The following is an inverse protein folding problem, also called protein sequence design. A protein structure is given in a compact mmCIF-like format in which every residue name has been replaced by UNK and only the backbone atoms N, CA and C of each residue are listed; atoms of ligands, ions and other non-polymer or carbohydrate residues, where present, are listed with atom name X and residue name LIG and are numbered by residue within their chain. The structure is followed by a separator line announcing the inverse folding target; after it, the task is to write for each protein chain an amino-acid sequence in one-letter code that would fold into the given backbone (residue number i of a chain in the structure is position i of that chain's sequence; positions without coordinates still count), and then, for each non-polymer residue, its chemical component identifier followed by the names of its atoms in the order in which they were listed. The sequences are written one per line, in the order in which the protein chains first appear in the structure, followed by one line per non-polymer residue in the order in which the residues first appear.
data_IF_914350757839
#
_entry.id   IF_914350757839
#
_cell.length_a   1.000
_cell.length_b   1.000
_cell.length_c   1.000
_cell.angle_alpha   90.00
_cell.angle_beta   90.00
_cell.angle_gamma   90.00
#
_symmetry.space_group_name_H-M   'P 1'
#
loop_
_entity.id
_entity.type
_entity.pdbx_description
1 polymer ?
#
# COMPACT_ATOMS: atom_id res chain seq x y z
N UNK A 1 -13.27 21.20 11.95
CA UNK A 1 -11.94 22.11 11.44
C UNK A 1 -10.72 21.30 11.50
N UNK A 2 -10.19 20.60 10.07
CA UNK A 2 -9.64 19.39 10.54
C UNK A 2 -7.41 19.94 10.50
N UNK A 3 -7.56 21.21 10.03
CA UNK A 3 -6.28 21.87 9.86
C UNK A 3 -6.51 23.22 10.72
N UNK A 4 -5.48 24.66 11.09
CA UNK A 4 -5.79 25.59 11.60
C UNK A 4 -4.95 26.30 10.43
N UNK A 5 -5.48 27.82 9.95
CA UNK A 5 -4.66 28.49 9.07
C UNK A 5 -4.04 29.68 9.54
N UNK A 6 -2.81 29.50 8.28
CA UNK A 6 -1.67 30.77 9.03
C UNK A 6 -2.21 31.45 7.68
N UNK A 7 -0.82 32.74 7.94
CA UNK A 7 -0.63 33.81 7.26
C UNK A 7 -0.67 33.32 5.92
N UNK A 8 0.25 32.18 5.45
CA UNK A 8 0.63 31.74 4.40
C UNK A 8 0.24 29.93 4.07
N UNK A 9 -0.74 29.67 5.00
CA UNK A 9 -0.97 28.24 4.45
C UNK A 9 -1.72 27.34 6.28
N UNK A 10 -1.29 26.48 6.08
CA UNK A 10 -2.30 25.48 7.31
C UNK A 10 -0.78 25.16 8.29
N UNK A 11 -1.32 25.30 9.45
CA UNK A 11 -0.56 23.86 10.55
C UNK A 11 -1.72 22.63 10.48
N UNK A 12 -0.95 21.75 10.05
CA UNK A 12 -1.44 20.00 9.89
C UNK A 12 -2.48 19.81 11.76
N UNK A 13 -3.22 19.49 12.01
CA UNK A 13 -3.76 19.04 12.86
C UNK A 13 -3.00 17.76 12.97
N UNK A 14 -3.30 16.34 14.10
CA UNK A 14 -3.11 15.58 14.98
C UNK A 14 -3.75 14.59 13.56
N UNK A 15 -5.20 15.06 14.07
CA UNK A 15 -6.46 14.32 13.09
C UNK A 15 -5.99 14.18 11.36
N UNK A 16 -5.50 15.66 10.91
CA UNK A 16 -5.43 15.65 9.35
C UNK A 16 -4.23 15.03 8.99
N UNK A 17 -3.02 14.79 10.35
CA UNK A 17 -1.73 13.79 9.73
C UNK A 17 -2.08 12.32 9.87
N UNK A 18 -3.21 11.83 10.61
CA UNK A 18 -3.36 11.18 10.90
C UNK A 18 -4.31 10.36 8.90
N UNK A 19 -5.10 11.56 8.53
CA UNK A 19 -5.85 10.79 7.92
C UNK A 19 -4.97 10.82 6.50
N UNK A 20 -3.84 11.56 6.50
CA UNK A 20 -2.98 11.81 5.20
C UNK A 20 -1.82 10.43 5.36
N UNK A 21 -2.09 9.90 6.55
CA UNK A 21 -1.09 8.75 6.75
C UNK A 21 -1.86 7.59 6.01
N UNK A 22 -3.15 7.27 6.46
CA UNK A 22 -4.25 6.67 6.19
C UNK A 22 -4.15 6.45 4.58
N UNK A 23 -4.41 7.48 3.89
CA UNK A 23 -4.42 7.57 2.36
C UNK A 23 -3.22 6.95 1.98
N UNK A 24 -2.26 7.45 2.43
CA UNK A 24 -0.65 7.17 1.90
C UNK A 24 -0.52 5.23 1.74
N UNK A 25 -1.31 4.54 2.81
CA UNK A 25 -1.26 2.88 3.31
C UNK A 25 -2.75 2.58 2.49
N UNK A 26 -3.25 3.13 1.90
CA UNK A 26 -4.71 2.92 1.23
C UNK A 26 -3.91 2.66 -0.48
N UNK A 27 -3.04 3.96 -0.76
CA UNK A 27 -2.34 3.89 -1.73
C UNK A 27 -1.84 2.80 -2.25
N UNK A 28 -0.60 2.24 -1.17
CA UNK A 28 -0.02 1.36 -1.73
C UNK A 28 -0.29 -0.26 -1.39
N UNK A 29 -1.70 0.05 -0.81
CA UNK A 29 -2.23 -1.41 -0.90
C UNK A 29 -2.97 -1.56 -2.18
N UNK A 30 -3.49 -0.69 -2.92
CA UNK A 30 -4.27 -0.74 -3.81
C UNK A 30 -3.33 -0.79 -4.87
N UNK A 31 -1.99 -0.27 -4.73
CA UNK A 31 -0.87 -0.73 -5.86
C UNK A 31 -0.35 -1.72 -5.80
N UNK A 32 -0.42 -2.43 -4.63
CA UNK A 32 0.24 -3.82 -4.85
C UNK A 32 -1.44 -4.79 -5.22
N UNK A 33 -2.29 -4.61 -4.64
CA UNK A 33 -3.72 -5.05 -5.40
C UNK A 33 -3.31 -5.45 -6.66
N UNK A 34 -3.32 -4.14 -7.71
CA UNK A 34 -3.34 -4.11 -9.06
C UNK A 34 -2.11 -4.80 -9.66
N UNK A 35 -0.95 -4.31 -8.85
CA UNK A 35 0.13 -5.42 -9.75
C UNK A 35 0.25 -6.55 -9.34
N UNK A 36 -0.44 -7.16 -8.29
CA UNK A 36 -0.97 -8.63 -8.07
C UNK A 36 -1.69 -9.46 -9.29
N UNK A 37 -3.08 -8.49 -9.50
CA UNK A 37 -4.27 -8.92 -10.37
C UNK A 37 -3.35 -8.76 -12.00
N UNK A 38 -1.88 -7.88 -12.33
CA UNK A 38 -1.58 -7.86 -13.21
C UNK A 38 -0.84 -9.01 -13.85
N UNK A 39 -0.11 -9.44 -12.38
CA UNK A 39 0.84 -10.75 -12.10
C UNK A 39 0.01 -12.53 -12.36
N UNK A 40 -0.99 -11.74 -11.85
CA UNK A 40 -2.03 -13.18 -12.35
C UNK A 40 -2.68 -13.07 -13.83
N UNK A 41 -2.52 -11.95 -14.43
CA UNK A 41 -2.83 -12.21 -15.90
C UNK A 41 -2.03 -12.45 -16.82
N UNK A 42 -0.87 -12.73 -15.94
CA UNK A 42 0.51 -13.57 -16.78
C UNK A 42 0.32 -14.72 -18.01
N UNK A 43 1.49 -14.56 -18.64
CA UNK A 43 1.37 -15.65 -19.72
C UNK A 43 2.60 -16.99 -18.65
N UNK A 44 3.66 -16.41 -17.96
CA UNK A 44 4.45 -17.01 -17.18
C UNK A 44 3.57 -17.71 -15.42
N UNK A 45 3.80 -18.79 -15.44
CA UNK A 45 3.65 -19.15 -14.80
C UNK A 45 3.97 -19.04 -12.84
N UNK A 46 5.43 -18.34 -13.26
CA UNK A 46 6.24 -17.79 -11.75
C UNK A 46 5.53 -16.64 -11.36
N UNK A 47 5.23 -15.71 -12.24
CA UNK A 47 4.85 -14.78 -11.88
C UNK A 47 3.11 -14.58 -11.73
N UNK A 48 2.18 -15.91 -12.16
CA UNK A 48 0.78 -16.03 -11.50
C UNK A 48 1.31 -16.44 -9.87
N UNK A 49 1.70 -17.57 -9.70
CA UNK A 49 1.64 -18.00 -8.33
C UNK A 49 2.35 -16.84 -7.58
N UNK A 50 3.42 -15.61 -7.51
CA UNK A 50 3.77 -14.82 -6.97
C UNK A 50 2.66 -13.66 -6.98
N UNK A 51 1.66 -13.60 -7.67
CA UNK A 51 0.64 -12.29 -7.92
C UNK A 51 -0.20 -12.83 -6.92
N UNK A 52 -0.61 -14.50 -6.45
CA UNK A 52 -1.76 -15.33 -5.91
C UNK A 52 -1.26 -14.69 -4.59
N UNK A 53 0.29 -15.28 -4.40
CA UNK A 53 0.79 -15.07 -3.04
C UNK A 53 0.67 -13.61 -2.56
N UNK A 54 1.01 -12.83 -3.14
CA UNK A 54 1.09 -11.23 -2.42
C UNK A 54 -0.04 -11.06 -2.28
N UNK A 55 -1.59 -11.66 -3.31
CA UNK A 55 -2.77 -11.21 -2.59
C UNK A 55 -3.31 -11.27 -1.59
N UNK A 56 -2.71 -12.83 -0.98
CA UNK A 56 -3.22 -13.28 -0.23
C UNK A 56 -2.83 -13.13 1.25
N UNK A 57 -1.81 -12.85 0.90
CA UNK A 57 -0.86 -11.87 2.25
C UNK A 57 -1.85 -10.54 2.32
N UNK A 58 -2.04 -10.00 1.35
CA UNK A 58 -2.59 -8.51 1.56
C UNK A 58 -4.13 -9.17 1.91
N UNK A 59 -4.85 -9.85 2.07
CA UNK A 59 -5.52 -10.14 2.78
C UNK A 59 -5.77 -10.40 4.30
N UNK A 60 -4.44 -11.47 4.51
CA UNK A 60 -4.50 -11.44 6.17
C UNK A 60 -3.52 -10.41 7.00
N UNK A 61 -3.07 -9.24 6.48
CA UNK A 61 -2.26 -8.26 7.32
C UNK A 61 -2.93 -7.85 8.62
N UNK A 62 -1.76 -7.71 9.72
CA UNK A 62 -2.89 -6.66 10.89
C UNK A 62 -2.60 -5.22 10.77
N UNK A 63 -4.11 -4.85 10.18
CA UNK A 63 -4.10 -3.36 9.96
C UNK A 63 -3.77 -2.32 11.35
N UNK A 64 -3.77 -2.91 12.57
CA UNK A 64 -3.62 -2.50 14.17
C UNK A 64 -2.27 -2.81 14.15
N UNK A 65 -1.06 -3.26 13.84
CA UNK A 65 0.06 -2.80 13.92
C UNK A 65 0.96 -2.54 13.61
N UNK A 66 2.32 -2.57 13.49
CA UNK A 66 2.73 -1.41 13.10
C UNK A 66 3.09 -1.29 11.47
N UNK A 67 2.34 -0.23 11.43
CA UNK A 67 1.88 -0.06 9.85
C UNK A 67 2.93 0.50 9.05
N UNK A 68 4.54 0.89 10.01
CA UNK A 68 5.37 1.47 9.22
C UNK A 68 6.10 0.05 8.45
N UNK A 69 6.35 -0.84 9.10
CA UNK A 69 6.57 -2.55 9.16
C UNK A 69 5.52 -2.90 7.61
N UNK A 70 4.10 -3.12 7.88
CA UNK A 70 3.40 -2.98 7.24
C UNK A 70 3.56 -2.15 5.59
N UNK A 71 3.77 -1.39 5.36
CA UNK A 71 3.94 -0.70 4.37
C UNK A 71 5.35 -1.00 3.58
N UNK A 72 6.44 -1.08 4.55
CA UNK A 72 7.61 -1.72 3.70
C UNK A 72 7.38 -3.07 3.11
N UNK A 73 6.26 -4.00 3.76
CA UNK A 73 6.23 -5.38 3.25
C UNK A 73 5.61 -5.02 1.88
N UNK A 74 4.88 -3.99 2.31
CA UNK A 74 3.52 -3.90 0.91
C UNK A 74 4.80 -3.49 -0.08
N UNK A 75 5.65 -2.42 -0.37
CA UNK A 75 6.47 -2.00 -1.02
C UNK A 75 7.50 -3.30 -1.40
N UNK A 76 7.85 -3.84 -0.89
CA UNK A 76 8.55 -5.25 -1.40
C UNK A 76 7.92 -5.76 -1.95
N UNK A 77 6.94 -6.45 -1.71
CA UNK A 77 6.17 -7.39 -2.43
C UNK A 77 5.62 -6.52 -3.85
N UNK A 78 5.26 -5.61 -3.83
CA UNK A 78 5.16 -4.28 -4.84
C UNK A 78 6.40 -4.35 -6.05
N UNK A 79 7.60 -4.41 -5.73
CA UNK A 79 8.65 -4.40 -6.69
C UNK A 79 8.96 -5.81 -6.35
N UNK A 80 9.14 -6.93 -6.03
CA UNK A 80 9.20 -8.40 -6.29
C UNK A 80 8.17 -9.12 -7.63
N UNK A 81 6.85 -8.30 -7.36
CA UNK A 81 6.03 -8.27 -8.44
C UNK A 81 6.61 -7.53 -10.36
N UNK A 82 6.73 -6.04 -10.11
CA UNK A 82 7.00 -5.77 -11.00
C UNK A 82 8.56 -5.88 -11.70
N UNK A 83 9.46 -6.75 -10.88
CA UNK A 83 10.34 -7.53 -11.72
C UNK A 83 10.22 -8.58 -12.26
N UNK A 84 9.30 -9.53 -11.81
CA UNK A 84 8.71 -10.88 -12.41
C UNK A 84 8.11 -10.65 -13.77
N UNK A 85 7.32 -9.18 -14.37
CA UNK A 85 7.18 -9.08 -15.23
C UNK A 85 7.33 -8.69 -16.51
#
# INVERSE_FOLDING_TARGET
MLTYPTVDGIVGTLQWEGVRAAVDDVRYATTLREAATSAIGSADPAAVALGEAARAWLEQVDILGDLGALRREMVDHILELQSSV
#
